data_IF_744868214172
#
_entry.id   IF_744868214172
#
_cell.length_a   1.000
_cell.length_b   1.000
_cell.length_c   1.000
_cell.angle_alpha   90.00
_cell.angle_beta   90.00
_cell.angle_gamma   90.00
#
_symmetry.space_group_name_H-M   'P 1'
#
loop_
_entity.id
_entity.type
_entity.pdbx_description
1 polymer ?
#
# COMPACT_ATOMS: atom_id res chain seq x y z
N UNK A 1 41.78 -31.52 -3.42
CA UNK A 1 42.02 -30.08 -2.66
C UNK A 1 41.61 -28.71 -3.26
N UNK A 2 41.62 -29.12 -4.87
CA UNK A 2 41.56 -27.45 -5.87
C UNK A 2 40.19 -27.02 -5.74
N UNK A 3 39.01 -27.79 -5.28
CA UNK A 3 37.87 -27.04 -5.60
C UNK A 3 37.51 -25.76 -4.79
N UNK A 4 38.21 -26.13 -3.16
CA UNK A 4 38.02 -25.10 -2.13
C UNK A 4 38.73 -24.20 -2.14
N UNK A 5 39.86 -24.22 -2.73
CA UNK A 5 40.63 -23.04 -3.07
C UNK A 5 39.96 -21.92 -4.26
N UNK A 6 39.29 -22.21 -5.09
CA UNK A 6 38.87 -21.67 -6.21
C UNK A 6 37.01 -21.16 -5.37
N UNK A 7 36.66 -22.03 -4.50
CA UNK A 7 35.56 -21.27 -3.66
C UNK A 7 35.79 -20.43 -2.48
N UNK A 8 36.86 -20.41 -2.00
CA UNK A 8 37.34 -19.75 -1.06
C UNK A 8 37.84 -18.23 -1.66
N UNK A 9 38.87 -18.68 -3.23
CA UNK A 9 38.96 -16.90 -3.71
C UNK A 9 37.74 -16.41 -4.30
N UNK A 10 36.95 -17.16 -4.69
CA UNK A 10 35.56 -16.60 -5.17
C UNK A 10 34.68 -15.96 -4.53
N UNK A 11 34.54 -16.21 -3.34
CA UNK A 11 34.08 -16.42 -1.68
C UNK A 11 34.70 -14.30 -1.31
N UNK A 12 36.00 -14.37 -1.40
CA UNK A 12 36.96 -13.15 -1.25
C UNK A 12 36.43 -12.08 -2.27
N UNK A 13 36.86 -12.01 -3.77
CA UNK A 13 36.51 -11.34 -4.19
C UNK A 13 34.79 -10.82 -4.66
N UNK A 14 33.66 -11.95 -4.00
CA UNK A 14 32.87 -10.99 -4.16
C UNK A 14 32.37 -10.32 -2.94
N UNK A 15 33.00 -10.43 -1.62
CA UNK A 15 32.74 -9.96 -0.42
C UNK A 15 33.67 -8.47 -0.55
N UNK A 16 34.82 -8.52 -1.49
CA UNK A 16 35.72 -7.34 -2.16
C UNK A 16 34.81 -6.62 -2.41
N UNK A 17 33.76 -7.29 -3.42
CA UNK A 17 33.18 -6.71 -4.41
C UNK A 17 31.68 -5.33 -3.92
N UNK A 18 31.55 -6.47 -3.04
CA UNK A 18 30.34 -6.29 -2.05
C UNK A 18 30.47 -4.64 -1.13
N UNK A 19 31.61 -5.18 -0.89
CA UNK A 19 32.55 -3.67 -0.24
C UNK A 19 32.54 -2.46 -0.50
N UNK A 20 33.17 -2.67 -1.80
CA UNK A 20 33.59 -1.68 -2.62
C UNK A 20 32.28 -1.07 -2.96
N UNK A 21 30.93 -1.75 -3.36
CA UNK A 21 29.73 -1.05 -3.64
C UNK A 21 29.15 -0.42 -2.89
N UNK A 22 29.12 -0.81 -1.36
CA UNK A 22 29.05 0.06 -0.04
C UNK A 22 29.78 1.21 0.07
N UNK A 23 31.10 1.38 -0.39
CA UNK A 23 31.74 2.30 0.23
C UNK A 23 31.82 3.50 -1.20
N UNK A 24 32.15 2.79 -2.35
CA UNK A 24 32.39 3.64 -3.17
C UNK A 24 30.95 3.92 -4.37
N UNK A 25 30.35 3.08 -4.06
CA UNK A 25 28.71 3.34 -5.21
C UNK A 25 29.44 2.36 -6.29
N UNK A 26 27.86 2.31 -7.27
CA UNK A 26 28.33 1.85 -8.66
C UNK A 26 29.09 2.26 -9.18
N UNK A 27 28.43 3.76 -9.72
CA UNK A 27 28.89 4.64 -10.45
C UNK A 27 30.62 4.99 -10.55
N UNK A 28 31.27 4.84 -9.19
CA UNK A 28 32.81 5.03 -8.95
C UNK A 28 33.52 3.21 -9.27
N UNK A 29 32.55 2.39 -8.61
CA UNK A 29 32.97 1.14 -8.92
C UNK A 29 33.88 0.47 -10.20
N UNK A 30 34.81 0.27 -10.00
CA UNK A 30 35.71 -0.61 -11.16
C UNK A 30 35.66 -1.87 -11.09
N UNK A 31 36.33 -2.73 -12.52
CA UNK A 31 36.90 -4.08 -12.01
C UNK A 31 38.09 -4.01 -11.41
N UNK A 32 39.27 -2.46 -11.65
CA UNK A 32 40.52 -2.33 -11.23
C UNK A 32 39.99 -2.45 -9.72
N UNK A 33 39.14 -1.39 -9.27
CA UNK A 33 39.39 -1.20 -7.81
C UNK A 33 38.93 -2.53 -6.92
N UNK A 34 38.16 -2.95 -7.26
CA UNK A 34 37.61 -4.36 -6.86
C UNK A 34 38.92 -5.26 -6.46
N UNK A 35 39.78 -5.32 -8.05
CA UNK A 35 41.04 -6.03 -8.04
C UNK A 35 42.18 -5.92 -7.13
N UNK A 36 41.83 -4.82 -6.66
CA UNK A 36 43.23 -3.65 -5.84
C UNK A 36 42.74 -4.22 -4.37
N UNK A 37 41.15 -4.23 -3.95
CA UNK A 37 40.47 -4.15 -2.53
C UNK A 37 40.78 -5.94 -2.64
N UNK A 38 40.50 -6.78 -3.71
CA UNK A 38 40.53 -7.85 -2.89
C UNK A 38 42.19 -8.55 -3.16
N UNK A 39 43.01 -7.89 -3.42
CA UNK A 39 44.28 -8.14 -3.58
C UNK A 39 44.79 -8.88 -4.73
N UNK A 40 44.40 -8.98 -5.69
CA UNK A 40 44.01 -9.69 -6.98
C UNK A 40 44.49 -9.23 -8.32
N UNK A 41 44.52 -9.91 -9.38
CA UNK A 41 44.64 -9.09 -10.68
C UNK A 41 43.20 -9.00 -11.09
N UNK A 42 42.77 -8.22 -12.10
CA UNK A 42 41.93 -7.77 -12.86
C UNK A 42 41.70 -8.78 -13.95
N UNK A 43 42.66 -9.49 -14.26
CA UNK A 43 42.37 -11.02 -14.92
C UNK A 43 41.89 -12.20 -14.40
N UNK A 44 41.50 -12.10 -12.95
CA UNK A 44 41.04 -13.11 -12.21
C UNK A 44 39.73 -12.90 -12.44
N UNK A 45 39.30 -11.77 -12.15
CA UNK A 45 37.73 -10.87 -12.21
C UNK A 45 37.22 -11.51 -13.38
N UNK A 46 37.63 -10.83 -14.42
CA UNK A 46 37.25 -11.04 -15.75
C UNK A 46 37.46 -12.51 -16.63
N UNK A 47 38.05 -13.33 -15.87
CA UNK A 47 37.73 -14.88 -16.16
C UNK A 47 36.28 -15.46 -15.37
N UNK A 48 35.72 -14.33 -14.23
CA UNK A 48 34.77 -15.24 -13.74
C UNK A 48 33.44 -14.61 -14.39
N UNK A 49 33.35 -13.20 -14.78
CA UNK A 49 32.67 -11.87 -15.04
C UNK A 49 32.76 -11.49 -16.01
N UNK A 50 32.19 -10.97 -16.67
CA UNK A 50 32.56 -10.64 -17.98
C UNK A 50 32.69 -8.95 -18.28
N UNK A 51 31.88 -8.53 -17.13
CA UNK A 51 32.02 -6.99 -16.75
C UNK A 51 31.14 -6.71 -15.42
N UNK A 52 31.44 -5.26 -15.03
CA UNK A 52 31.07 -5.03 -14.05
C UNK A 52 29.62 -5.53 -13.22
N UNK A 53 28.62 -5.22 -14.17
CA UNK A 53 27.63 -5.92 -13.98
C UNK A 53 27.17 -6.84 -13.36
N UNK A 54 28.11 -7.78 -13.91
CA UNK A 54 27.86 -9.48 -13.56
C UNK A 54 28.86 -9.40 -12.19
N UNK A 55 29.81 -8.74 -12.37
CA UNK A 55 30.43 -9.01 -10.32
C UNK A 55 29.60 -8.22 -9.54
N UNK A 56 29.23 -7.28 -9.80
CA UNK A 56 27.79 -6.58 -8.65
C UNK A 56 26.66 -7.54 -8.75
N UNK A 57 26.03 -8.33 -9.28
CA UNK A 57 25.14 -8.88 -9.54
C UNK A 57 25.48 -10.18 -8.66
N UNK A 58 26.22 -10.65 -8.86
CA UNK A 58 26.96 -12.15 -8.21
C UNK A 58 27.47 -11.63 -6.50
N UNK A 59 28.14 -10.23 -6.68
CA UNK A 59 27.83 -9.69 -5.32
C UNK A 59 27.16 -9.18 -4.50
N UNK A 60 26.12 -8.81 -4.86
CA UNK A 60 24.62 -8.75 -4.13
C UNK A 60 24.14 -9.98 -3.95
N UNK A 61 24.23 -10.94 -4.76
CA UNK A 61 23.85 -12.16 -4.30
C UNK A 61 24.63 -13.10 -3.50
N UNK A 62 25.81 -13.22 -3.25
CA UNK A 62 26.40 -13.62 -1.92
C UNK A 62 26.24 -12.98 -1.04
N UNK A 63 26.59 -11.63 -0.75
CA UNK A 63 25.72 -10.66 0.54
C UNK A 63 24.59 -11.49 0.86
N UNK A 64 23.48 -11.13 0.20
CA UNK A 64 22.46 -11.94 0.67
C UNK A 64 22.89 -13.28 1.32
N UNK A 65 22.68 -13.87 0.50
CA UNK A 65 23.08 -15.41 1.21
C UNK A 65 23.79 -16.08 2.41
N UNK A 66 24.96 -14.80 2.59
CA UNK A 66 25.59 -14.95 3.62
C UNK A 66 24.69 -14.10 4.89
N UNK A 67 23.42 -13.78 4.67
CA UNK A 67 23.17 -12.83 5.98
C UNK A 67 21.36 -13.59 5.79
N UNK A 68 21.78 -14.72 5.89
CA UNK A 68 20.10 -15.65 5.51
C UNK A 68 19.28 -14.78 6.95
N UNK A 69 17.80 -14.68 6.47
CA UNK A 69 16.93 -13.83 7.55
C UNK A 69 16.52 -15.52 8.48
N UNK A 70 16.34 -15.24 9.61
CA UNK A 70 16.14 -16.34 10.35
C UNK A 70 14.47 -16.45 10.39
N UNK A 71 13.95 -18.24 10.17
CA UNK A 71 12.88 -18.46 10.49
C UNK A 71 12.13 -18.51 11.84
N UNK A 72 10.99 -17.61 12.36
CA UNK A 72 10.68 -17.68 13.66
C UNK A 72 9.70 -19.08 13.62
N UNK A 73 9.61 -19.34 14.90
CA UNK A 73 8.51 -20.32 15.11
C UNK A 73 8.22 -20.33 16.67
N UNK A 74 7.02 -18.93 16.09
CA UNK A 74 6.04 -18.65 17.82
C UNK A 74 5.42 -19.28 17.64
N UNK A 75 4.48 -20.97 17.05
CA UNK A 75 3.74 -21.12 17.37
C UNK A 75 2.23 -20.96 16.77
N UNK A 76 2.30 -19.82 15.96
CA UNK A 76 0.96 -19.19 14.92
C UNK A 76 1.65 -18.64 13.61
N UNK A 77 0.97 -18.97 12.93
CA UNK A 77 1.01 -18.53 11.64
C UNK A 77 1.05 -16.71 11.80
N UNK A 78 0.23 -16.10 12.28
CA UNK A 78 0.16 -14.85 12.36
C UNK A 78 1.54 -13.76 13.52
N UNK A 79 2.08 -15.23 14.59
CA UNK A 79 3.17 -14.63 15.02
C UNK A 79 4.60 -14.50 14.28
N UNK A 80 4.63 -16.09 13.39
CA UNK A 80 5.63 -16.16 12.48
C UNK A 80 5.84 -15.13 11.00
N UNK A 81 5.04 -14.80 10.76
CA UNK A 81 4.44 -13.32 9.84
C UNK A 81 5.22 -12.48 10.23
N UNK A 82 4.80 -12.00 11.59
CA UNK A 82 4.91 -10.64 12.19
C UNK A 82 6.12 -10.72 12.58
N UNK A 83 6.83 -11.71 13.20
CA UNK A 83 8.57 -11.67 13.10
C UNK A 83 9.24 -12.01 12.03
N UNK A 84 8.63 -12.33 11.14
CA UNK A 84 10.24 -12.83 9.81
C UNK A 84 9.39 -11.36 9.27
N UNK A 85 8.57 -10.56 8.76
CA UNK A 85 8.71 -9.83 8.10
C UNK A 85 9.35 -8.27 8.77
N UNK A 86 9.29 -8.35 10.14
CA UNK A 86 9.58 -7.58 10.92
C UNK A 86 11.57 -7.42 10.38
N UNK A 87 12.05 -8.56 11.11
CA UNK A 87 13.58 -8.91 11.08
C UNK A 87 13.83 -9.18 9.02
N UNK A 88 13.15 -9.09 8.59
CA UNK A 88 13.39 -9.44 6.83
C UNK A 88 13.65 -7.38 6.73
N UNK A 89 12.22 -6.92 7.10
CA UNK A 89 12.39 -5.60 6.95
C UNK A 89 13.92 -4.61 7.08
N UNK A 90 13.88 -5.15 8.74
CA UNK A 90 14.93 -4.64 9.07
C UNK A 90 16.69 -4.58 8.69
N UNK A 91 16.63 -6.04 8.01
CA UNK A 91 17.84 -6.91 7.74
C UNK A 91 17.64 -6.53 5.72
N UNK A 92 17.19 -5.87 5.57
CA UNK A 92 16.82 -5.83 4.02
C UNK A 92 16.70 -4.16 3.25
N UNK A 93 16.44 -3.62 4.48
CA UNK A 93 16.25 -2.01 4.03
C UNK A 93 17.70 -1.42 3.51
N UNK A 94 18.93 -1.53 4.39
CA UNK A 94 20.16 -1.19 3.49
C UNK A 94 20.44 -1.57 2.34
N UNK A 95 20.02 -3.04 2.08
CA UNK A 95 20.18 -3.91 0.81
C UNK A 95 19.50 -3.26 -0.26
N UNK A 96 18.58 -2.66 -0.16
CA UNK A 96 17.55 -2.50 -1.48
C UNK A 96 17.62 -1.11 -1.39
N UNK A 97 18.34 0.08 -0.58
CA UNK A 97 18.76 1.34 -0.78
C UNK A 97 20.10 1.12 -1.77
N UNK A 98 20.90 0.06 -1.24
CA UNK A 98 22.52 -0.02 -2.12
C UNK A 98 21.77 -0.32 -3.60
N UNK A 99 20.94 -1.31 -3.62
CA UNK A 99 20.63 -2.25 -5.00
C UNK A 99 19.83 -0.55 -5.59
N UNK A 100 19.05 0.23 -5.22
CA UNK A 100 18.50 1.14 -5.93
C UNK A 100 19.01 1.99 -6.51
N UNK A 101 20.12 2.25 -5.57
CA UNK A 101 21.46 3.48 -5.99
C UNK A 101 22.12 3.11 -7.16
N UNK A 102 22.60 1.27 -7.39
CA UNK A 102 23.04 0.86 -7.98
C UNK A 102 22.14 0.80 -9.54
N UNK A 103 21.48 0.68 -9.45
CA UNK A 103 20.31 0.42 -10.63
C UNK A 103 19.92 1.84 -11.43
N UNK A 104 20.31 2.91 -10.61
CA UNK A 104 19.92 4.15 -10.89
C UNK A 104 21.34 4.96 -11.40
N UNK A 105 22.41 4.25 -11.04
CA UNK A 105 23.81 4.54 -11.88
C UNK A 105 24.19 4.01 -12.91
N UNK A 106 22.53 3.13 -13.73
CA UNK A 106 23.35 2.41 -14.95
C UNK A 106 23.89 0.92 -14.54
N UNK A 107 23.00 0.22 -13.31
CA UNK A 107 23.25 -0.97 -13.36
C UNK A 107 22.39 -1.82 -14.04
N UNK A 108 23.06 -2.92 -15.15
CA UNK A 108 22.46 -3.83 -16.12
C UNK A 108 22.25 -3.11 -18.08
N UNK A 109 23.18 -1.77 -17.88
CA UNK A 109 23.36 -1.19 -18.93
C UNK A 109 23.88 -1.72 -19.73
N UNK A 110 24.24 -2.87 -19.41
CA UNK A 110 25.39 -3.64 -20.46
C UNK A 110 25.22 -5.13 -20.00
N UNK A 111 23.97 -5.48 -19.27
CA UNK A 111 22.88 -7.07 -19.36
C UNK A 111 21.95 -7.37 -20.34
N UNK A 112 21.68 -6.14 -20.95
CA UNK A 112 20.19 -5.80 -21.58
C UNK A 112 18.84 -6.78 -20.86
N UNK A 113 18.80 -6.94 -19.16
CA UNK A 113 18.25 -6.97 -18.30
C UNK A 113 17.07 -6.25 -17.97
N UNK A 114 15.85 -6.42 -17.58
CA UNK A 114 14.90 -5.72 -17.16
C UNK A 114 15.10 -5.78 -15.72
N UNK A 115 14.29 -4.84 -14.73
CA UNK A 115 14.25 -4.30 -13.54
C UNK A 115 14.04 -5.62 -12.92
N UNK A 116 12.92 -6.55 -13.50
CA UNK A 116 12.36 -8.00 -12.84
C UNK A 116 13.08 -8.86 -12.65
N UNK A 117 13.71 -9.08 -14.01
CA UNK A 117 14.93 -10.06 -14.05
C UNK A 117 16.19 -9.72 -13.39
N UNK A 118 16.63 -8.77 -13.15
CA UNK A 118 17.80 -8.21 -11.86
C UNK A 118 17.52 -8.70 -10.55
N UNK A 119 16.13 -8.23 -10.15
CA UNK A 119 15.02 -8.54 -8.94
C UNK A 119 15.06 -10.18 -8.81
N UNK A 120 14.90 -10.86 -10.28
CA UNK A 120 14.66 -12.26 -9.72
C UNK A 120 16.39 -12.87 -9.30
N UNK A 121 17.58 -12.19 -10.76
CA UNK A 121 18.58 -12.95 -9.87
C UNK A 121 19.23 -12.52 -8.81
N UNK A 122 18.97 -10.94 -8.25
CA UNK A 122 18.97 -10.41 -7.07
C UNK A 122 18.67 -11.08 -5.35
N UNK A 123 17.50 -11.56 -5.82
CA UNK A 123 16.37 -12.01 -4.41
C UNK A 123 15.80 -13.17 -4.70
N UNK A 124 15.63 -13.41 -6.45
CA UNK A 124 14.73 -14.61 -6.39
C UNK A 124 13.33 -14.97 -5.81
N UNK A 125 12.89 -16.36 -5.22
CA UNK A 125 11.59 -16.65 -4.54
C UNK A 125 12.67 -17.15 -2.67
N UNK A 126 13.48 -16.43 -2.92
CA UNK A 126 14.12 -16.50 -1.16
C UNK A 126 13.76 -16.03 -0.36
N UNK A 127 12.47 -14.68 -0.67
CA UNK A 127 11.71 -13.70 0.71
C UNK A 127 10.31 -14.82 1.02
N UNK A 128 10.25 -15.75 0.23
CA UNK A 128 9.04 -16.32 0.88
C UNK A 128 9.58 -17.89 1.83
N UNK A 129 9.33 -17.53 2.89
CA UNK A 129 9.96 -18.49 3.79
C UNK A 129 8.78 -19.48 4.19
N UNK A 130 8.76 -20.27 2.68
CA UNK A 130 7.78 -21.55 2.54
C UNK A 130 7.60 -23.30 3.75
N UNK A 131 8.55 -23.10 4.19
CA UNK A 131 8.36 -23.18 5.57
C UNK A 131 7.54 -22.91 7.18
N UNK A 132 7.14 -20.96 6.88
CA UNK A 132 6.42 -20.67 8.00
C UNK A 132 4.84 -21.44 7.77
N UNK A 133 4.82 -21.47 6.17
CA UNK A 133 3.23 -21.87 5.49
C UNK A 133 2.60 -23.25 5.56
N UNK A 134 3.98 -24.39 5.48
CA UNK A 134 4.18 -25.30 5.82
C UNK A 134 3.94 -25.66 7.12
N UNK A 135 4.36 -25.32 8.32
CA UNK A 135 4.02 -25.17 9.99
C UNK A 135 2.52 -24.93 9.76
N UNK A 136 2.10 -23.59 9.34
CA UNK A 136 0.71 -23.23 9.43
C UNK A 136 -0.32 -24.35 8.60
N UNK A 137 0.21 -24.83 7.85
CA UNK A 137 -0.68 -26.03 7.28
C UNK A 137 -0.44 -27.07 8.58
N UNK A 138 0.16 -27.57 8.38
CA UNK A 138 0.59 -28.34 9.43
C UNK A 138 0.01 -28.32 11.00
N UNK A 139 -0.51 -27.31 11.03
CA UNK A 139 -0.96 -26.88 12.48
C UNK A 139 -2.62 -26.60 12.03
N UNK A 140 -3.24 -26.70 10.91
CA UNK A 140 -4.67 -26.66 10.19
C UNK A 140 -4.86 -25.16 10.48
N UNK A 141 -3.73 -23.90 10.77
CA UNK A 141 -4.56 -22.49 10.39
C UNK A 141 -4.70 -21.94 9.09
N UNK A 142 -4.02 -23.13 7.81
CA UNK A 142 -4.17 -22.63 6.69
C UNK A 142 -4.36 -23.46 5.82
N UNK A 143 -4.84 -23.87 4.48
CA UNK A 143 -4.90 -24.97 3.49
C UNK A 143 -4.04 -24.96 2.64
N UNK A 144 -2.74 -24.92 1.93
CA UNK A 144 -2.40 -24.81 0.96
C UNK A 144 -2.35 -25.65 0.43
N UNK A 145 -3.75 -26.54 -0.11
CA UNK A 145 -4.27 -27.28 -1.10
C UNK A 145 -4.95 -26.43 -1.99
N UNK A 146 -5.72 -25.32 -0.95
CA UNK A 146 -6.37 -24.29 -1.69
C UNK A 146 -5.95 -23.09 -2.01
N UNK A 147 -4.52 -22.17 -1.31
CA UNK A 147 -4.01 -21.36 -1.77
C UNK A 147 -3.09 -21.54 -2.55
N UNK A 148 -3.35 -20.38 -3.36
CA UNK A 148 -2.30 -19.68 -4.74
C UNK A 148 -0.86 -19.11 -4.36
N UNK A 149 0.33 -19.72 -4.88
CA UNK A 149 1.25 -19.21 -5.39
C UNK A 149 1.16 -17.65 -4.37
N UNK A 150 0.54 -16.77 -5.58
CA UNK A 150 0.12 -15.49 -5.54
C UNK A 150 -0.15 -15.14 -4.08
N UNK A 151 -1.24 -15.60 -3.68
CA UNK A 151 -1.67 -15.43 -2.10
C UNK A 151 -0.57 -15.37 -1.54
N UNK A 152 0.43 -16.18 -1.34
CA UNK A 152 1.77 -16.69 -0.23
C UNK A 152 2.33 -15.72 -0.40
N UNK A 153 2.62 -15.11 -1.76
CA UNK A 153 3.84 -14.31 -1.43
C UNK A 153 3.25 -12.66 -1.42
N UNK A 154 2.40 -12.60 -1.52
CA UNK A 154 1.25 -11.01 -1.22
C UNK A 154 1.97 -10.41 0.25
N UNK A 155 2.25 -10.48 1.21
CA UNK A 155 2.83 -10.07 2.27
C UNK A 155 4.34 -9.28 2.01
N UNK A 156 5.23 -10.60 1.37
CA UNK A 156 6.36 -10.46 1.10
C UNK A 156 6.30 -9.33 -0.40
N UNK A 157 5.81 -9.10 -1.29
CA UNK A 157 5.53 -8.33 -2.56
C UNK A 157 4.58 -6.95 -1.83
N UNK A 158 4.18 -6.97 -0.98
CA UNK A 158 4.01 -5.40 -0.20
C UNK A 158 5.07 -4.96 0.74
N UNK A 159 5.57 -5.60 1.34
CA UNK A 159 6.93 -5.72 1.75
C UNK A 159 7.77 -5.02 1.12
N UNK A 160 8.19 -5.77 0.14
CA UNK A 160 9.31 -5.41 -0.92
C UNK A 160 9.04 -3.99 -1.51
N UNK A 161 7.42 -4.18 -2.10
CA UNK A 161 7.40 -2.79 -2.86
C UNK A 161 7.58 -1.32 -1.66
N UNK A 162 7.34 -1.56 -0.73
CA UNK A 162 7.29 -0.29 0.26
C UNK A 162 9.12 -0.07 0.69
N UNK A 163 9.72 -1.47 1.03
CA UNK A 163 11.31 -0.78 0.88
C UNK A 163 11.71 -0.61 -0.22
N UNK A 164 11.15 -0.96 -1.49
CA UNK A 164 11.71 -0.42 -2.30
C UNK A 164 12.04 0.88 -3.08
N UNK A 165 10.32 1.81 -2.41
CA UNK A 165 10.37 3.08 -2.40
C UNK A 165 10.26 4.04 -1.40
N UNK A 166 10.53 3.69 -0.11
CA UNK A 166 10.61 4.82 1.03
C UNK A 166 12.31 3.94 1.21
N UNK A 167 12.81 2.94 0.91
CA UNK A 167 14.55 2.71 1.43
C UNK A 167 14.84 2.67 2.64
N UNK A 168 13.77 2.34 3.54
CA UNK A 168 13.49 2.34 5.06
C UNK A 168 13.02 0.86 5.88
N UNK A 169 12.67 0.53 6.68
CA UNK A 169 12.37 0.04 7.24
C UNK A 169 10.87 -0.32 6.70
N UNK A 170 9.91 -1.12 7.38
CA UNK A 170 8.73 -0.73 7.33
C UNK A 170 8.03 -0.43 8.84
N UNK A 171 7.30 0.60 8.68
CA UNK A 171 6.49 1.11 10.46
C UNK A 171 6.34 -0.09 10.95
N UNK A 172 6.04 -0.83 12.23
CA UNK A 172 5.20 -1.98 12.53
C UNK A 172 3.71 -1.75 12.63
N UNK A 173 3.25 -0.56 12.71
CA UNK A 173 1.68 -0.99 12.24
C UNK A 173 1.54 -1.27 10.66
N UNK A 174 2.58 -0.67 9.45
CA UNK A 174 2.16 -1.43 8.48
C UNK A 174 2.32 -2.85 8.20
N UNK A 175 3.48 -3.43 9.18
CA UNK A 175 3.68 -4.84 8.80
C UNK A 175 2.33 -5.58 9.42
N UNK A 176 1.68 -4.75 10.60
CA UNK A 176 0.50 -5.11 11.17
C UNK A 176 -0.63 -4.99 10.19
N UNK A 177 -0.70 -4.29 9.28
CA UNK A 177 -1.66 -3.96 8.39
C UNK A 177 -1.62 -5.47 7.53
N UNK A 178 -0.28 -5.43 7.07
CA UNK A 178 -0.13 -6.65 5.94
C UNK A 178 -0.56 -7.70 6.32
N UNK A 179 -0.18 -7.97 7.62
CA UNK A 179 -0.72 -9.39 8.08
C UNK A 179 -2.34 -9.19 8.91
N UNK A 180 -2.44 -8.58 9.45
CA UNK A 180 -3.50 -8.81 10.10
C UNK A 180 -5.10 -8.51 9.50
N UNK A 181 -5.00 -7.53 8.76
CA UNK A 181 -6.14 -6.94 7.79
C UNK A 181 -6.27 -7.78 6.77
N UNK A 182 -5.12 -7.77 5.88
CA UNK A 182 -4.86 -7.93 4.33
C UNK A 182 -4.65 -9.38 4.32
N UNK A 183 -3.81 -10.05 4.85
CA UNK A 183 -2.96 -11.61 4.66
C UNK A 183 -4.14 -12.88 5.07
N UNK A 184 -4.11 -12.69 6.78
CA UNK A 184 -4.89 -13.41 7.57
C UNK A 184 -6.62 -13.85 6.85
N UNK A 185 -7.24 -12.76 6.82
CA UNK A 185 -8.66 -12.57 6.47
C UNK A 185 -8.95 -13.58 4.89
N UNK A 186 -7.49 -13.68 4.14
CA UNK A 186 -7.61 -14.25 2.82
C UNK A 186 -7.19 -16.21 2.86
N UNK A 187 -6.72 -16.13 3.70
CA UNK A 187 -6.13 -17.84 4.01
C UNK A 187 -6.41 -18.31 5.16
N UNK A 188 -6.91 -17.87 6.10
CA UNK A 188 -7.57 -18.75 7.56
C UNK A 188 -9.10 -19.22 6.83
N UNK A 189 -9.67 -20.23 7.31
CA UNK A 189 -10.94 -20.92 6.50
C UNK A 189 -11.48 -20.33 7.60
N UNK A 190 -12.95 -20.16 7.04
CA UNK A 190 -13.91 -18.84 8.05
C UNK A 190 -14.07 -20.15 9.49
N UNK A 191 -14.10 -19.53 10.26
CA UNK A 191 -14.26 -20.48 11.99
C UNK A 191 -15.64 -20.94 11.71
N UNK A 192 -15.33 -21.99 11.69
CA UNK A 192 -16.31 -22.94 12.04
C UNK A 192 -17.12 -21.94 12.48
N UNK A 193 -18.33 -21.90 12.98
CA UNK A 193 -18.99 -21.30 14.04
C UNK A 193 -19.35 -22.48 14.78
N UNK A 194 -18.12 -22.82 15.90
CA UNK A 194 -18.65 -23.74 17.13
C UNK A 194 -20.02 -23.11 17.68
N UNK A 195 -21.16 -23.80 18.09
CA UNK A 195 -21.94 -23.63 19.16
C UNK A 195 -21.73 -23.71 20.16
N UNK A 196 -21.43 -22.87 20.98
CA UNK A 196 -21.01 -22.80 22.36
C UNK A 196 -21.84 -21.16 22.80
N UNK A 197 -23.06 -21.72 23.81
CA UNK A 197 -23.92 -21.32 24.45
C UNK A 197 -22.94 -20.75 25.58
N UNK A 198 -23.24 -18.79 25.51
CA UNK A 198 -22.27 -18.09 25.80
C UNK A 198 -22.01 -18.05 26.95
N UNK A 199 -20.02 -18.25 26.71
CA UNK A 199 -18.75 -17.52 28.15
C UNK A 199 -17.83 -16.71 27.82
N UNK A 200 -18.32 -15.43 27.04
CA UNK A 200 -17.63 -14.50 26.70
C UNK A 200 -16.45 -14.61 25.79
N UNK A 201 -16.76 -14.51 24.64
CA UNK A 201 -15.93 -14.04 23.64
C UNK A 201 -15.61 -12.82 23.61
N UNK A 202 -14.26 -13.26 23.55
CA UNK A 202 -13.33 -11.61 23.26
C UNK A 202 -13.59 -11.33 21.77
N UNK A 203 -14.18 -10.82 21.12
CA UNK A 203 -14.01 -10.29 19.93
C UNK A 203 -13.89 -8.45 20.46
N UNK A 204 -12.44 -8.14 19.70
CA UNK A 204 -12.34 -6.74 19.48
C UNK A 204 -13.46 -5.68 18.90
N UNK A 205 -14.16 -5.39 19.52
CA UNK A 205 -15.17 -3.96 19.07
C UNK A 205 -14.52 -3.61 18.02
N UNK A 206 -14.91 -3.66 16.57
CA UNK A 206 -14.23 -2.63 15.56
C UNK A 206 -14.47 -0.94 16.51
N UNK A 207 -13.26 -0.39 16.36
CA UNK A 207 -13.03 0.70 17.30
C UNK A 207 -14.35 1.88 16.19
N UNK A 208 -14.90 2.44 16.69
CA UNK A 208 -16.17 3.53 15.85
C UNK A 208 -15.50 4.15 14.92
N UNK A 209 -14.05 4.69 15.25
CA UNK A 209 -13.51 4.76 13.63
C UNK A 209 -13.32 4.27 12.44
N UNK A 210 -13.32 2.36 12.68
CA UNK A 210 -12.60 1.56 11.60
C UNK A 210 -14.68 1.63 10.95
N UNK A 211 -15.57 1.73 11.65
CA UNK A 211 -17.12 1.54 11.13
C UNK A 211 -17.32 2.79 10.39
N UNK A 212 -16.68 4.55 11.03
CA UNK A 212 -16.98 5.25 10.10
C UNK A 212 -16.47 5.34 8.39
N UNK A 213 -15.32 4.61 8.54
CA UNK A 213 -14.54 4.75 7.68
C UNK A 213 -15.01 3.62 6.40
N UNK A 214 -15.67 2.36 6.81
CA UNK A 214 -16.54 1.44 6.28
C UNK A 214 -17.47 2.24 5.67
N UNK A 215 -18.72 3.08 6.68
CA UNK A 215 -19.37 3.58 5.97
C UNK A 215 -19.43 4.70 5.01
N UNK A 216 -18.80 5.15 5.19
CA UNK A 216 -18.27 6.22 4.40
C UNK A 216 -17.71 6.06 3.13
N UNK A 217 -16.68 4.82 2.96
CA UNK A 217 -16.51 3.98 1.81
C UNK A 217 -18.08 3.64 0.64
N UNK A 218 -18.81 3.14 2.02
CA UNK A 218 -19.67 2.78 1.06
C UNK A 218 -20.43 3.56 0.51
N UNK A 219 -21.32 4.82 0.99
CA UNK A 219 -21.67 5.78 0.47
C UNK A 219 -20.71 6.24 -0.66
N UNK A 220 -19.76 6.43 -0.25
CA UNK A 220 -18.56 7.28 -1.70
C UNK A 220 -18.96 6.18 -3.06
N UNK A 221 -18.47 5.18 -2.71
CA UNK A 221 -18.86 4.20 -3.70
C UNK A 221 -20.19 4.26 -4.56
N UNK A 222 -21.26 4.47 -4.07
CA UNK A 222 -22.73 4.79 -4.57
C UNK A 222 -22.52 6.00 -5.25
N UNK A 223 -22.34 6.90 -4.63
CA UNK A 223 -22.16 8.24 -5.15
C UNK A 223 -21.54 8.06 -6.75
N UNK A 224 -20.09 7.93 -6.90
CA UNK A 224 -19.16 7.50 -7.95
C UNK A 224 -19.54 6.69 -8.45
N UNK A 225 -20.96 5.47 -8.61
CA UNK A 225 -21.03 5.20 -9.66
C UNK A 225 -22.49 5.53 -10.12
N UNK A 226 -23.13 6.24 -9.40
CA UNK A 226 -24.35 7.20 -10.17
C UNK A 226 -23.68 8.21 -10.83
N UNK A 227 -22.58 8.77 -10.18
CA UNK A 227 -22.57 10.05 -11.31
C UNK A 227 -21.85 9.74 -12.18
N UNK A 228 -20.90 8.66 -12.40
CA UNK A 228 -20.01 8.23 -14.09
C UNK A 228 -21.46 8.14 -14.87
N UNK A 229 -22.46 7.64 -14.30
CA UNK A 229 -23.79 7.45 -15.74
C UNK A 229 -24.42 8.88 -16.00
N UNK A 230 -23.76 10.04 -15.51
CA UNK A 230 -24.61 11.79 -15.60
C UNK A 230 -23.42 11.90 -16.18
N UNK A 231 -22.13 11.19 -16.23
CA UNK A 231 -20.85 12.39 -17.20
C UNK A 231 -20.47 13.23 -16.10
N UNK A 232 -20.49 13.02 -14.50
CA UNK A 232 -20.28 13.39 -13.65
C UNK A 232 -18.75 13.14 -12.52
N UNK A 233 -18.17 13.65 -12.11
CA UNK A 233 -17.09 13.05 -10.99
C UNK A 233 -17.95 13.44 -9.79
N UNK A 234 -17.24 12.61 -8.72
CA UNK A 234 -17.81 11.90 -7.45
C UNK A 234 -18.24 13.98 -7.04
N UNK A 235 -16.98 14.54 -7.24
CA UNK A 235 -17.02 15.79 -6.33
C UNK A 235 -17.65 16.88 -7.30
N UNK A 236 -18.15 16.65 -8.72
CA UNK A 236 -18.77 17.98 -9.21
C UNK A 236 -20.43 17.36 -9.03
N UNK A 237 -20.69 15.95 -8.65
CA UNK A 237 -22.40 15.49 -8.06
C UNK A 237 -22.35 15.94 -6.53
N UNK A 238 -21.34 15.65 -5.56
CA UNK A 238 -21.47 16.54 -4.57
C UNK A 238 -21.43 18.16 -4.63
N UNK A 239 -20.98 18.98 -5.25
CA UNK A 239 -20.83 20.28 -5.49
C UNK A 239 -22.61 20.66 -5.73
N UNK A 240 -23.03 20.34 -6.87
CA UNK A 240 -24.10 20.60 -7.94
C UNK A 240 -25.03 20.53 -6.63
N UNK A 241 -24.88 19.18 -6.00
CA UNK A 241 -26.06 18.55 -4.87
C UNK A 241 -26.29 19.86 -3.37
N UNK A 242 -25.05 20.18 -3.27
CA UNK A 242 -25.20 20.85 -2.64
C UNK A 242 -25.65 22.67 -2.99
N UNK A 243 -25.08 23.06 -4.25
CA UNK A 243 -25.84 24.36 -4.72
C UNK A 243 -27.01 23.81 -5.23
N UNK A 244 -27.82 23.03 -4.78
CA UNK A 244 -28.97 22.72 -5.02
C UNK A 244 -29.94 23.00 -3.80
N UNK A 245 -29.15 22.25 -2.36
CA UNK A 245 -29.83 22.92 -1.12
C UNK A 245 -29.09 24.25 -0.54
N UNK A 246 -28.10 24.39 -1.16
CA UNK A 246 -27.80 26.34 -0.85
C UNK A 246 -27.17 27.00 -2.10
N UNK A 247 -28.12 27.57 -2.79
CA UNK A 247 -27.96 28.41 -4.01
C UNK A 247 -27.43 29.49 -2.96
N UNK A 248 -26.26 30.25 -4.32
CA UNK A 248 -25.58 31.25 -4.00
C UNK A 248 -24.57 31.36 -2.85
N UNK A 249 -24.32 30.49 -2.33
CA UNK A 249 -22.76 30.05 -1.61
C UNK A 249 -21.64 31.11 -2.61
N UNK A 250 -21.17 31.38 -1.30
CA UNK A 250 -19.43 31.90 -1.85
C UNK A 250 -18.49 30.63 -1.96
N UNK A 251 -17.25 30.54 -2.92
CA UNK A 251 -16.40 29.73 -3.21
C UNK A 251 -15.66 28.95 -1.88
N UNK A 252 -15.59 29.74 -0.87
CA UNK A 252 -15.19 29.59 0.21
C UNK A 252 -16.05 28.08 1.20
N UNK A 253 -17.40 28.11 0.92
CA UNK A 253 -18.16 27.65 1.50
C UNK A 253 -18.03 25.82 1.07
N UNK A 254 -18.35 26.11 -0.30
CA UNK A 254 -18.06 25.13 -0.91
C UNK A 254 -16.85 24.15 -0.84
N UNK A 255 -15.51 24.81 -0.55
CA UNK A 255 -14.43 24.21 -0.33
C UNK A 255 -14.29 23.68 0.84
N UNK A 256 -15.26 24.06 2.13
CA UNK A 256 -15.06 23.35 3.49
C UNK A 256 -15.70 22.28 3.59
N UNK A 257 -17.01 22.95 2.68
CA UNK A 257 -18.11 21.51 2.22
C UNK A 257 -17.24 20.32 1.92
N UNK A 258 -16.53 20.44 0.69
CA UNK A 258 -16.36 19.56 0.11
C UNK A 258 -15.00 19.24 0.52
N UNK A 259 -14.29 19.59 1.85
CA UNK A 259 -13.10 19.49 2.15
C UNK A 259 -11.80 19.43 1.44
N UNK A 260 -11.76 20.10 0.94
CA UNK A 260 -11.28 20.27 -0.26
C UNK A 260 -10.46 22.18 -0.35
N UNK A 261 -9.27 22.10 -1.28
CA UNK A 261 -8.71 23.58 -1.03
C UNK A 261 -9.28 24.22 -2.40
N UNK A 262 -9.17 25.95 -1.73
CA UNK A 262 -9.70 26.45 -2.52
C UNK A 262 -9.62 27.08 -3.96
N UNK A 263 -7.96 26.71 -4.05
CA UNK A 263 -7.85 26.38 -5.51
C UNK A 263 -8.26 24.94 -6.30
N UNK A 264 -8.48 24.28 -5.81
CA UNK A 264 -9.13 22.88 -6.47
C UNK A 264 -11.13 22.91 -6.70
N UNK A 265 -11.36 24.03 -5.53
CA UNK A 265 -12.69 24.27 -5.84
C UNK A 265 -12.93 25.31 -7.13
N UNK A 266 -11.67 26.16 -7.36
CA UNK A 266 -11.71 27.42 -8.54
C UNK A 266 -11.74 26.46 -10.13
N UNK A 267 -10.74 25.28 -9.71
CA UNK A 267 -10.73 24.68 -11.09
C UNK A 267 -12.06 23.86 -11.40
N UNK A 268 -12.74 23.43 -10.65
CA UNK A 268 -13.88 22.43 -10.54
C UNK A 268 -14.96 23.52 -10.96
N UNK A 269 -15.10 24.79 -10.36
CA UNK A 269 -16.27 25.75 -10.75
C UNK A 269 -15.87 26.09 -12.01
N UNK A 270 -14.74 26.21 -12.87
CA UNK A 270 -14.44 26.94 -13.87
C UNK A 270 -14.80 25.74 -14.88
N UNK A 271 -14.62 24.34 -14.68
CA UNK A 271 -14.73 23.09 -15.29
C UNK A 271 -16.12 23.08 -15.38
N UNK A 272 -17.32 23.54 -14.13
CA UNK A 272 -18.79 23.12 -14.51
C UNK A 272 -19.37 24.34 -15.10
N UNK A 273 -18.67 25.46 -14.79
CA UNK A 273 -19.01 27.04 -15.70
C UNK A 273 -18.60 26.76 -17.18
N UNK A 274 -17.82 26.15 -17.33
CA UNK A 274 -17.67 26.15 -19.00
C UNK A 274 -18.47 25.02 -19.71
N UNK A 275 -19.05 23.76 -19.01
CA UNK A 275 -20.46 23.22 -18.86
C UNK A 275 -21.76 23.50 -19.31
N UNK A 276 -22.15 24.83 -18.59
CA UNK A 276 -22.73 25.34 -18.09
C UNK A 276 -23.59 25.25 -17.32
N UNK A 277 -23.13 24.05 -16.07
CA UNK A 277 -23.73 23.56 -15.22
C UNK A 277 -23.71 24.16 -13.75
N UNK A 278 -22.81 25.30 -13.60
CA UNK A 278 -22.91 26.34 -12.96
C UNK A 278 -22.77 28.17 -13.16
N UNK A 279 -23.28 28.61 -12.81
CA UNK A 279 -23.05 29.95 -12.81
C UNK A 279 -22.38 31.18 -11.77
N UNK A 280 -21.23 31.77 -11.89
CA UNK A 280 -21.10 32.83 -10.75
C UNK A 280 -21.42 34.53 -11.21
N UNK A 281 -22.59 34.66 -9.99
CA UNK A 281 -22.79 36.02 -10.23
C UNK A 281 -22.19 36.95 -9.30
N UNK A 282 -21.90 38.53 -9.69
CA UNK A 282 -21.47 38.95 -8.40
C UNK A 282 -22.30 40.01 -7.73
N UNK A 283 -22.83 39.20 -6.51
CA UNK A 283 -24.21 40.51 -5.62
C UNK A 283 -23.72 40.50 -4.11
N UNK A 284 -24.11 42.37 -4.04
CA UNK A 284 -23.52 42.53 -2.59
C UNK A 284 -21.99 42.80 -2.63
N UNK A 285 -21.48 42.74 -3.49
CA UNK A 285 -19.84 43.10 -3.62
C UNK A 285 -18.81 41.62 -3.46
N UNK A 286 -19.87 39.95 -3.40
CA UNK A 286 -19.09 38.90 -3.41
C UNK A 286 -19.67 38.04 -4.43
N UNK A 287 -18.50 36.74 -5.11
CA UNK A 287 -19.21 36.18 -6.32
C UNK A 287 -19.70 35.20 -5.38
N UNK A 288 -21.16 34.91 -6.25
CA UNK A 288 -21.63 33.61 -5.30
C UNK A 288 -21.74 32.79 -6.58
N UNK A 289 -21.72 31.34 -6.26
CA UNK A 289 -22.11 30.18 -7.16
C UNK A 289 -23.93 29.87 -7.07
N UNK A 290 -24.13 29.52 -8.26
CA UNK A 290 -25.41 29.08 -8.40
C UNK A 290 -25.30 27.94 -9.37
N UNK A 291 -26.36 26.78 -9.40
CA UNK A 291 -26.40 25.51 -10.17
C UNK A 291 -26.98 25.80 -11.32
N UNK A 292 -26.77 25.55 -12.75
CA UNK A 292 -28.20 26.01 -13.00
C UNK A 292 -29.06 24.63 -13.35
N UNK A 293 -29.70 25.20 -14.27
CA UNK A 293 -31.01 24.34 -14.38
C UNK A 293 -30.37 23.14 -15.18
N UNK A 294 -29.18 22.50 -16.00
CA UNK A 294 -29.17 21.63 -16.75
C UNK A 294 -27.78 21.25 -15.57
N UNK A 295 -27.69 22.12 -14.72
CA UNK A 295 -26.40 20.99 -13.80
C UNK A 295 -27.54 20.16 -12.81
N UNK A 296 -28.71 21.17 -12.14
CA UNK A 296 -29.79 20.08 -11.41
C UNK A 296 -30.33 18.95 -11.95
N UNK A 297 -30.54 19.26 -13.25
CA UNK A 297 -31.16 17.90 -13.71
C UNK A 297 -30.09 17.20 -13.86
N UNK A 298 -28.89 17.19 -13.66
CA UNK A 298 -27.66 15.93 -13.51
C UNK A 298 -27.66 15.36 -12.16
N UNK A 299 -27.87 16.30 -11.37
CA UNK A 299 -27.97 15.95 -9.62
C UNK A 299 -29.19 15.32 -9.46
N UNK A 300 -30.39 14.87 -9.83
CA UNK A 300 -31.77 14.95 -9.67
C UNK A 300 -31.25 13.44 -9.31
N UNK A 301 -31.89 13.24 -8.29
CA UNK A 301 -31.57 11.80 -7.46
C UNK A 301 -30.48 11.73 -6.74
N UNK A 302 -29.76 12.70 -6.43
CA UNK A 302 -28.40 12.10 -5.79
C UNK A 302 -29.16 12.05 -4.00
N UNK A 303 -30.15 12.65 -3.72
CA UNK A 303 -30.75 12.56 -2.17
C UNK A 303 -31.39 10.83 -2.52
N UNK A 304 -31.89 10.09 -2.72
CA UNK A 304 -32.22 8.77 -3.57
C UNK A 304 -31.44 7.97 -3.26
N UNK A 305 -30.38 8.20 -4.21
CA UNK A 305 -29.01 7.45 -4.32
C UNK A 305 -28.27 6.72 -2.18
N UNK A 306 -28.37 8.41 -2.14
CA UNK A 306 -27.85 8.53 -0.24
C UNK A 306 -28.65 7.67 0.34
N UNK A 307 -30.01 8.13 0.59
CA UNK A 307 -30.75 7.19 1.03
C UNK A 307 -30.93 5.83 1.08
N UNK A 308 -30.67 5.31 -0.21
CA UNK A 308 -30.42 3.83 -0.67
C UNK A 308 -29.01 3.37 -0.10
N UNK A 309 -27.91 4.52 -0.06
CA UNK A 309 -26.41 3.81 0.31
C UNK A 309 -27.01 3.79 2.37
N UNK A 310 -27.35 4.54 2.65
CA UNK A 310 -27.59 4.86 4.14
C UNK A 310 -28.60 3.73 4.89
N UNK A 311 -29.59 3.70 3.95
CA UNK A 311 -30.66 1.93 4.24
C UNK A 311 -29.59 1.04 3.74
N UNK A 312 -29.18 0.46 3.23
CA UNK A 312 -28.19 -0.38 3.16
C UNK A 312 -26.89 -0.41 4.58
N UNK A 313 -26.30 0.35 4.70
CA UNK A 313 -25.72 0.43 6.26
C UNK A 313 -26.38 0.26 7.06
N UNK A 314 -27.52 0.44 7.33
CA UNK A 314 -28.52 0.76 8.57
C UNK A 314 -29.64 0.09 8.63
N UNK A 315 -29.92 -1.31 7.38
CA UNK A 315 -30.30 -2.35 7.44
C UNK A 315 -30.36 -3.52 8.15
N UNK A 316 -29.18 -3.58 9.41
CA UNK A 316 -29.07 -4.56 10.28
C UNK A 316 -29.72 -3.92 11.65
N UNK A 317 -29.76 -2.98 11.91
CA UNK A 317 -30.45 -1.53 13.26
C UNK A 317 -31.86 -1.77 12.86
N UNK A 318 -32.61 -2.40 14.22
CA UNK A 318 -34.40 -1.77 14.50
C UNK A 318 -34.39 -0.53 14.70
N UNK A 319 -35.00 0.14 15.00
CA UNK A 319 -36.44 1.36 14.96
C UNK A 319 -35.52 1.89 15.92
N UNK A 320 -35.57 1.68 17.14
CA UNK A 320 -34.86 2.01 18.80
C UNK A 320 -33.54 2.02 18.51
N UNK A 321 -32.62 0.89 18.18
CA UNK A 321 -31.40 1.05 17.46
C UNK A 321 -30.78 2.26 16.98
N UNK A 322 -31.87 2.91 15.60
CA UNK A 322 -31.60 3.96 14.84
C UNK A 322 -31.94 4.89 15.46
N UNK A 323 -32.54 5.25 16.22
CA UNK A 323 -33.44 6.13 17.04
C UNK A 323 -31.90 6.62 17.75
N UNK A 324 -31.35 5.64 18.93
CA UNK A 324 -30.43 5.61 19.69
C UNK A 324 -29.04 6.01 19.20
N UNK A 325 -29.00 5.60 17.69
CA UNK A 325 -27.58 5.55 17.32
C UNK A 325 -27.69 7.66 16.45
N UNK A 326 -28.79 7.84 16.45
CA UNK A 326 -28.62 9.30 15.30
C UNK A 326 -28.62 9.95 17.10
N UNK A 327 -29.34 9.68 18.09
CA UNK A 327 -29.13 10.71 19.33
C UNK A 327 -27.30 10.87 19.47
N UNK A 328 -26.77 9.48 19.41
CA UNK A 328 -25.40 9.65 19.87
C UNK A 328 -24.55 10.48 18.97
N UNK A 329 -25.05 10.23 17.42
CA UNK A 329 -24.54 10.75 16.28
C UNK A 329 -24.57 12.51 16.68
N UNK A 330 -26.33 12.88 16.89
CA UNK A 330 -26.13 14.19 17.16
C UNK A 330 -25.20 15.05 17.94
N UNK A 331 -25.00 14.23 18.97
CA UNK A 331 -24.04 14.21 20.49
C UNK A 331 -22.58 14.64 19.79
N UNK A 332 -21.98 14.07 19.46
CA UNK A 332 -20.56 13.54 18.34
C UNK A 332 -20.49 15.27 17.86
N UNK A 333 -21.66 15.32 16.82
CA UNK A 333 -21.45 16.44 15.95
C UNK A 333 -21.55 17.68 16.54
N UNK A 334 -22.17 17.96 17.54
CA UNK A 334 -22.27 19.12 18.35
C UNK A 334 -20.79 19.17 19.21
N UNK A 335 -20.07 18.41 19.06
CA UNK A 335 -18.47 18.69 19.48
C UNK A 335 -17.76 18.72 18.30
N UNK A 336 -18.15 18.62 16.89
CA UNK A 336 -17.12 18.85 15.86
C UNK A 336 -16.98 20.31 15.38
N UNK A 337 -15.96 20.92 14.85
CA UNK A 337 -15.79 22.43 14.74
C UNK A 337 -16.60 21.89 13.50
N UNK A 338 -17.91 23.20 13.07
CA UNK A 338 -18.41 23.39 11.91
C UNK A 338 -20.18 22.41 11.81
N UNK A 339 -20.34 21.99 13.02
CA UNK A 339 -21.49 21.01 13.64
C UNK A 339 -22.35 22.01 13.10
N UNK A 340 -23.88 22.01 13.19
CA UNK A 340 -24.73 23.03 13.18
C UNK A 340 -25.25 23.44 14.53
#
# INVERSE_FOLDING_TARGET
MRRRHGEQLESALLAAGWDELVEAGYARLTMESVAVRARTSEAVLYRRWANKDELVLAAMRRHRDDHPIAMPDTGSLRGDLLAYLTAASESLAGFFAIAAAAAISGLSAHTGATPGQIRDRIIGDRLLPRGIYERAHARGEIDLTRLSGTVLEMPFQLMRHDLLLDLAPLRPARIRSIVDELFLPLVQPPSEVKDLTPSREYKPRPKSGDLFRSIRWVRRKRIEEWSRTRDLTFEQAIVLGYLERQPGVIQRDVAEMSHTTPANVSLLLKGLERRGLVERRTEGGRKRVYATEAGLDLVAGLDAVLAEADEMVFAPLGRDERDRLEAMAAKIDAHLPGGS
#
